data_IF_795690232537
#
_entry.id   IF_795690232537
#
_cell.length_a   1.000
_cell.length_b   1.000
_cell.length_c   1.000
_cell.angle_alpha   90.00
_cell.angle_beta   90.00
_cell.angle_gamma   90.00
#
_symmetry.space_group_name_H-M   'P 1'
#
loop_
_entity.id
_entity.type
_entity.pdbx_description
1 polymer ?
#
# COMPACT_ATOMS: atom_id res chain seq x y z
N UNK A 1 -1.54 16.93 -13.32
CA UNK A 1 -1.93 17.01 -11.99
C UNK A 1 -0.59 17.02 -11.16
N UNK A 2 -0.24 17.87 -10.25
CA UNK A 2 0.79 17.49 -9.00
C UNK A 2 0.54 16.97 -8.19
N UNK A 3 1.30 16.09 -7.32
CA UNK A 3 0.60 15.56 -6.45
C UNK A 3 2.44 15.85 -5.89
N UNK A 4 1.61 15.86 -4.34
CA UNK A 4 2.82 16.27 -3.07
C UNK A 4 2.95 15.22 -2.17
N UNK A 5 3.95 14.50 -1.44
CA UNK A 5 3.49 13.50 -0.53
C UNK A 5 3.99 14.22 0.23
N UNK A 6 3.42 13.96 1.40
CA UNK A 6 3.38 14.44 2.79
C UNK A 6 3.59 12.79 4.08
N UNK A 7 4.39 13.32 4.94
CA UNK A 7 4.27 12.41 5.89
C UNK A 7 4.00 12.93 6.95
N UNK A 8 3.27 12.10 8.03
CA UNK A 8 2.27 12.88 9.03
C UNK A 8 2.87 12.09 10.23
N UNK A 9 2.64 12.08 11.41
CA UNK A 9 3.22 11.27 12.71
C UNK A 9 1.89 10.35 12.99
N UNK A 10 1.04 11.08 13.05
CA UNK A 10 -0.74 10.65 13.66
C UNK A 10 -1.53 11.34 12.84
N UNK A 11 -2.77 11.14 13.43
CA UNK A 11 -4.21 11.65 13.00
C UNK A 11 -4.79 11.53 11.74
N UNK A 12 -4.67 10.74 11.09
CA UNK A 12 -4.67 10.60 9.51
C UNK A 12 -5.35 9.48 9.45
N UNK A 13 -6.74 9.21 10.75
CA UNK A 13 -7.77 8.01 10.38
C UNK A 13 -8.63 7.94 9.52
N UNK A 14 -9.39 9.60 9.93
CA UNK A 14 -10.37 10.11 8.87
C UNK A 14 -10.09 10.21 7.49
N UNK A 15 -8.59 10.35 6.97
CA UNK A 15 -8.65 10.31 6.05
C UNK A 15 -8.71 8.94 4.97
N UNK A 16 -8.02 8.05 6.45
CA UNK A 16 -7.47 6.25 5.56
C UNK A 16 -9.31 5.53 5.45
N UNK A 17 -10.25 6.20 6.35
CA UNK A 17 -11.83 6.00 6.19
C UNK A 17 -12.38 6.02 4.94
N UNK A 18 -11.70 7.83 4.50
CA UNK A 18 -12.45 8.66 3.53
C UNK A 18 -12.20 7.68 2.16
N UNK A 19 -10.53 7.22 2.09
CA UNK A 19 -10.38 6.58 0.59
C UNK A 19 -10.76 5.63 1.17
N UNK A 20 -10.73 4.91 2.39
CA UNK A 20 -11.45 3.33 1.85
C UNK A 20 -13.00 3.21 1.42
N UNK A 21 -13.52 3.85 1.74
CA UNK A 21 -14.87 3.99 1.57
C UNK A 21 -15.28 3.86 -0.30
N UNK A 22 -14.11 4.52 -0.85
CA UNK A 22 -14.15 4.46 -2.77
C UNK A 22 -13.09 3.32 -3.27
N UNK A 23 -13.21 2.95 -2.77
CA UNK A 23 -12.01 1.06 -3.15
C UNK A 23 -12.67 0.29 -2.56
N UNK A 24 -13.89 -0.22 -2.05
CA UNK A 24 -14.71 -1.02 -1.70
C UNK A 24 -14.43 -2.70 -2.05
N UNK A 25 -14.16 -2.66 -3.89
CA UNK A 25 -13.69 -3.91 -4.50
C UNK A 25 -12.70 -4.17 -3.79
N UNK A 26 -11.44 -3.56 -3.24
CA UNK A 26 -10.32 -4.25 -2.74
C UNK A 26 -10.01 -4.40 -1.63
N UNK A 27 -10.65 -3.41 -0.70
CA UNK A 27 -11.07 -3.46 1.26
C UNK A 27 -11.97 -3.57 1.44
N UNK A 28 -12.92 -5.10 0.92
CA UNK A 28 -14.04 -5.20 1.66
C UNK A 28 -14.19 -5.94 3.08
N UNK A 29 -13.10 -5.73 3.58
CA UNK A 29 -12.76 -6.61 5.19
C UNK A 29 -12.95 -5.51 6.02
N UNK A 30 -14.19 -5.53 6.66
CA UNK A 30 -14.29 -4.43 7.73
C UNK A 30 -13.27 -4.76 9.22
N UNK A 31 -12.82 -5.34 9.46
CA UNK A 31 -11.59 -5.77 10.66
C UNK A 31 -10.34 -5.40 9.78
N UNK A 32 -10.04 -5.78 8.43
CA UNK A 32 -8.85 -5.06 8.21
C UNK A 32 -8.79 -3.61 7.87
N UNK A 33 -9.57 -3.09 7.43
CA UNK A 33 -9.98 -1.74 7.59
C UNK A 33 -10.00 -0.85 8.40
N UNK A 34 -11.03 -1.68 9.74
CA UNK A 34 -10.51 -0.84 10.94
C UNK A 34 -9.30 -0.69 11.70
N UNK A 35 -8.19 -1.87 11.34
CA UNK A 35 -6.51 -1.94 11.69
C UNK A 35 -6.24 -0.61 10.80
N UNK A 36 -6.42 -0.57 9.80
CA UNK A 36 -5.78 0.27 8.94
C UNK A 36 -5.82 1.74 9.09
N UNK A 37 -7.50 2.33 9.45
CA UNK A 37 -7.87 3.54 10.06
C UNK A 37 -7.48 3.25 11.65
N UNK A 38 -7.20 2.50 12.50
CA UNK A 38 -6.32 2.98 13.39
C UNK A 38 -4.99 2.83 13.41
N UNK A 39 -3.98 2.70 12.80
CA UNK A 39 -2.59 2.71 12.62
C UNK A 39 -2.36 4.27 12.08
N UNK A 40 -3.32 4.39 11.04
CA UNK A 40 -3.45 5.55 10.60
C UNK A 40 -3.83 6.66 11.55
N UNK A 41 -4.51 6.18 12.37
CA UNK A 41 -4.96 7.72 13.33
C UNK A 41 -3.92 7.66 14.55
N UNK A 42 -3.59 6.72 15.34
CA UNK A 42 -2.12 6.17 16.38
C UNK A 42 -1.29 6.76 16.23
N UNK A 43 -0.68 6.41 14.69
CA UNK A 43 0.88 6.25 14.47
C UNK A 43 1.18 6.84 12.77
N UNK A 44 2.03 7.00 12.14
CA UNK A 44 3.08 7.37 10.73
C UNK A 44 2.27 6.98 9.81
N UNK A 45 1.82 7.80 9.06
CA UNK A 45 0.79 7.63 8.02
C UNK A 45 1.59 8.75 6.63
N UNK A 46 1.52 8.10 4.99
CA UNK A 46 2.34 8.98 3.88
C UNK A 46 0.99 9.35 3.27
N UNK A 47 1.16 10.43 3.17
CA UNK A 47 -0.48 10.92 2.28
C UNK A 47 -0.16 11.40 1.32
N UNK A 48 -0.29 11.47 -0.09
CA UNK A 48 -0.40 12.05 -1.35
C UNK A 48 -1.43 13.03 -1.50
N UNK A 49 -1.07 13.99 -1.85
CA UNK A 49 -2.16 15.29 -1.20
C UNK A 49 -2.11 15.96 -3.18
N UNK A 50 -3.08 16.26 -3.37
CA UNK A 50 -3.46 16.93 -5.16
C UNK A 50 -3.93 18.43 -4.50
N UNK A 51 -3.48 19.48 -4.61
CA UNK A 51 -4.01 21.10 -4.64
C UNK A 51 -4.28 20.91 -3.05
N UNK A 52 -3.51 20.25 -2.25
CA UNK A 52 -3.96 20.34 -0.89
C UNK A 52 -4.50 18.95 -0.28
N UNK A 53 -5.41 18.68 -0.95
CA UNK A 53 -6.42 17.50 -0.87
C UNK A 53 -5.92 15.96 -0.80
N UNK A 54 -6.08 15.29 0.42
CA UNK A 54 -5.85 13.95 0.32
C UNK A 54 -6.34 12.88 -0.79
N UNK A 55 -5.66 12.51 -1.76
CA UNK A 55 -5.98 11.24 -2.77
C UNK A 55 -5.34 10.06 -2.27
N UNK A 56 -4.42 9.52 -1.50
CA UNK A 56 -3.76 8.91 -1.05
C UNK A 56 -3.17 8.85 -0.36
N UNK A 57 -2.70 7.19 0.32
CA UNK A 57 -2.41 6.94 1.65
C UNK A 57 -1.42 5.96 1.51
N UNK A 58 -0.56 5.69 2.25
CA UNK A 58 0.38 4.59 2.65
C UNK A 58 0.51 4.49 4.08
N UNK A 59 0.47 3.27 4.79
CA UNK A 59 0.90 2.62 5.71
C UNK A 59 2.57 1.82 5.70
N UNK A 60 3.56 2.20 6.80
CA UNK A 60 4.88 1.14 6.36
C UNK A 60 4.87 0.15 7.36
N UNK A 61 5.41 -0.86 7.81
CA UNK A 61 6.01 -1.61 8.85
C UNK A 61 7.25 -1.92 8.21
N UNK A 62 8.42 -1.85 9.21
CA UNK A 62 9.79 -2.23 9.79
C UNK A 62 9.66 -3.52 9.83
N UNK A 63 10.74 -4.25 9.02
CA UNK A 63 11.03 -5.94 9.38
C UNK A 63 12.68 -6.14 8.98
N UNK A 64 12.82 -6.15 10.60
CA UNK A 64 14.27 -6.88 11.09
C UNK A 64 15.03 -5.52 10.19
N UNK A 65 16.66 -5.35 9.81
CA UNK A 65 16.94 -4.16 9.33
C UNK A 65 16.93 -3.69 7.75
N UNK A 66 16.38 -4.96 7.41
CA UNK A 66 16.55 -5.06 5.90
C UNK A 66 15.31 -4.66 5.08
N UNK A 67 13.92 -4.90 5.50
CA UNK A 67 12.85 -4.69 4.77
C UNK A 67 11.85 -3.38 5.26
N UNK A 68 11.55 -2.73 4.51
CA UNK A 68 10.21 -2.09 4.37
C UNK A 68 9.06 -2.75 3.69
N UNK A 69 7.86 -2.86 4.48
CA UNK A 69 6.60 -3.66 4.36
C UNK A 69 6.08 -2.09 3.59
N UNK A 70 4.82 -1.91 2.71
CA UNK A 70 3.72 -1.00 2.41
C UNK A 70 2.75 -1.87 2.64
N UNK A 71 2.62 -1.57 4.15
CA UNK A 71 1.57 -2.33 4.89
C UNK A 71 0.14 -2.23 4.24
N UNK A 72 -0.56 -0.97 3.71
CA UNK A 72 -1.71 -0.48 3.44
C UNK A 72 -1.37 0.57 2.00
N UNK A 73 -1.79 0.41 0.57
CA UNK A 73 -1.55 1.33 -0.25
C UNK A 73 -3.54 1.51 -0.48
N UNK A 74 -3.69 2.36 -0.73
CA UNK A 74 -4.90 3.03 -0.77
C UNK A 74 -4.90 4.24 -1.58
N UNK A 75 -5.86 4.58 -2.81
CA UNK A 75 -5.90 5.71 -3.67
C UNK A 75 -7.02 5.43 -3.92
N UNK A 76 -7.83 6.91 -3.58
CA UNK A 76 -9.22 7.34 -4.08
C UNK A 76 -9.37 6.97 -5.51
N UNK A 77 -10.82 6.25 -5.60
CA UNK A 77 -11.34 5.56 -6.89
C UNK A 77 -10.88 6.84 -8.02
N UNK A 78 -11.44 8.00 -7.64
CA UNK A 78 -11.59 9.65 -8.80
C UNK A 78 -9.92 9.59 -9.51
N UNK A 79 -8.81 9.09 -8.67
CA UNK A 79 -7.65 9.53 -9.18
C UNK A 79 -6.71 8.52 -9.15
N UNK A 80 -7.70 6.94 -9.65
CA UNK A 80 -6.74 6.09 -10.03
C UNK A 80 -6.06 6.51 -11.44
N UNK A 81 -5.15 5.09 -11.78
CA UNK A 81 -4.48 5.69 -13.19
C UNK A 81 -4.04 6.70 -13.28
N UNK A 82 -3.34 7.59 -12.67
CA UNK A 82 -2.89 9.15 -12.58
C UNK A 82 -1.78 9.24 -11.85
N UNK A 83 -1.15 8.14 -11.41
CA UNK A 83 0.37 8.38 -11.24
C UNK A 83 0.31 8.67 -9.47
N UNK A 84 -0.57 8.51 -8.68
CA UNK A 84 -0.51 8.55 -7.65
C UNK A 84 0.08 7.32 -6.21
N UNK A 85 -0.13 6.37 -7.09
CA UNK A 85 -0.01 5.22 -6.07
C UNK A 85 1.47 4.93 -6.28
N UNK A 86 2.30 5.21 -7.78
CA UNK A 86 3.32 5.13 -8.81
C UNK A 86 4.41 6.20 -7.06
N UNK A 87 3.63 7.35 -7.10
CA UNK A 87 4.38 8.57 -6.56
C UNK A 87 4.49 8.04 -4.58
N UNK A 88 3.77 7.39 -4.23
CA UNK A 88 3.56 7.05 -3.04
C UNK A 88 4.80 5.48 -3.00
N UNK A 89 4.63 4.70 -4.08
CA UNK A 89 5.53 3.64 -3.72
C UNK A 89 7.17 4.20 -3.94
N UNK A 90 7.11 5.03 -4.75
CA UNK A 90 8.44 5.94 -4.90
C UNK A 90 8.65 6.34 -3.71
N UNK A 91 8.23 7.07 -3.30
CA UNK A 91 8.53 7.30 -1.67
C UNK A 91 8.96 6.61 -0.74
N UNK A 92 7.85 5.58 -0.91
CA UNK A 92 8.63 4.21 -0.15
C UNK A 92 10.08 3.59 -0.27
N UNK A 93 9.84 3.52 -1.76
CA UNK A 93 11.88 2.71 -1.84
C UNK A 93 12.84 3.98 -1.54
N UNK A 94 12.76 5.20 -1.52
CA UNK A 94 13.10 6.12 -0.89
C UNK A 94 13.36 6.30 0.56
N UNK A 95 12.08 6.26 1.06
CA UNK A 95 12.00 5.57 2.66
C UNK A 95 13.36 4.42 3.43
N UNK A 96 13.18 3.63 2.74
CA UNK A 96 13.72 2.12 2.27
C UNK A 96 15.39 2.33 2.11
N UNK A 97 15.50 3.35 0.98
CA UNK A 97 17.45 3.59 0.56
C UNK A 97 17.89 4.27 1.52
N UNK A 98 16.81 5.22 2.15
CA UNK A 98 17.28 6.36 3.42
C UNK A 98 17.90 5.07 4.43
N UNK A 99 16.83 4.68 4.80
CA UNK A 99 17.02 3.70 6.28
C UNK A 99 18.52 2.62 5.54
N UNK A 100 18.79 2.03 4.85
CA UNK A 100 20.14 0.95 4.35
C UNK A 100 19.13 0.00 4.43
N UNK A 101 17.54 -0.12 4.14
CA UNK A 101 17.02 -1.04 4.07
C UNK A 101 17.11 -1.68 2.06
N UNK A 102 17.52 -2.96 2.25
CA UNK A 102 17.61 -3.39 0.59
C UNK A 102 16.30 -4.02 -0.37
N UNK A 103 14.86 -4.00 0.33
CA UNK A 103 14.67 -4.63 -0.17
C UNK A 103 12.74 -3.78 0.55
N UNK A 104 11.83 -3.58 -0.72
CA UNK A 104 10.20 -3.13 -0.59
C UNK A 104 9.37 -4.40 -0.61
N UNK A 105 8.54 -4.82 0.17
CA UNK A 105 7.90 -5.70 0.18
C UNK A 105 6.45 -4.99 0.47
N UNK A 106 4.96 -6.19 -0.33
CA UNK A 106 3.82 -5.95 -0.66
C UNK A 106 3.10 -6.96 -0.40
N UNK A 107 2.77 -7.28 0.40
CA UNK A 107 1.47 -8.29 0.63
C UNK A 107 -0.14 -8.04 -0.22
N UNK A 108 -0.55 -9.37 -0.99
CA UNK A 108 -1.59 -8.37 -1.78
C UNK A 108 -2.33 -9.86 -1.87
N UNK A 109 -3.71 -9.66 -2.53
CA UNK A 109 -4.28 -11.01 -2.66
C UNK A 109 -3.77 -11.92 -4.15
N UNK A 110 -3.41 -13.36 -3.39
CA UNK A 110 -3.22 -13.79 -4.65
C UNK A 110 -3.87 -14.27 -6.09
N UNK A 111 -3.50 -15.18 -6.85
CA UNK A 111 -3.97 -14.91 -8.16
C UNK A 111 -4.75 -16.36 -8.33
N UNK A 112 -4.82 -17.28 -7.48
CA UNK A 112 -6.01 -18.35 -7.14
C UNK A 112 -6.93 -18.09 -6.39
N UNK A 113 -7.09 -16.68 -6.19
CA UNK A 113 -8.82 -16.22 -5.52
C UNK A 113 -9.27 -15.97 -7.35
N UNK A 114 -8.43 -15.57 -7.94
CA UNK A 114 -9.19 -15.41 -9.71
C UNK A 114 -10.25 -14.51 -9.67
N UNK A 115 -9.88 -13.14 -8.32
CA UNK A 115 -10.89 -11.96 -8.70
C UNK A 115 -9.99 -10.79 -9.25
N UNK A 116 -10.80 -10.34 -10.17
CA UNK A 116 -10.37 -9.53 -11.22
C UNK A 116 -9.77 -7.90 -10.34
N UNK A 117 -10.32 -7.30 -9.97
CA UNK A 117 -9.71 -5.72 -8.98
C UNK A 117 -8.32 -6.31 -8.76
N UNK A 118 -7.94 -7.26 -8.14
CA UNK A 118 -6.60 -7.59 -7.43
C UNK A 118 -5.34 -8.34 -8.56
N UNK A 119 -5.96 -8.38 -9.69
CA UNK A 119 -5.19 -9.13 -11.25
C UNK A 119 -4.76 -7.60 -11.49
N UNK A 120 -5.63 -6.65 -11.35
CA UNK A 120 -4.82 -4.82 -11.87
C UNK A 120 -3.97 -5.05 -11.24
N UNK A 121 -4.29 -4.94 -9.65
CA UNK A 121 -3.11 -4.37 -8.44
C UNK A 121 -1.89 -5.39 -8.68
N UNK A 122 -2.00 -6.80 -8.53
CA UNK A 122 -0.89 -7.11 -9.16
C UNK A 122 0.01 -6.72 -10.61
N UNK A 123 -0.50 -6.27 -11.49
CA UNK A 123 0.04 -5.79 -12.80
C UNK A 123 0.46 -4.43 -12.32
N UNK A 124 0.10 -3.72 -11.63
CA UNK A 124 0.37 -2.53 -10.93
C UNK A 124 1.84 -2.83 -10.30
N UNK A 125 2.39 -3.74 -9.73
CA UNK A 125 3.37 -3.67 -9.06
C UNK A 125 4.25 -4.31 -9.76
N UNK A 126 4.18 -5.64 -10.65
CA UNK A 126 5.02 -6.33 -11.59
C UNK A 126 5.32 -4.52 -12.85
N UNK A 127 4.62 -3.82 -13.03
CA UNK A 127 5.06 -2.57 -13.79
C UNK A 127 6.29 -1.56 -12.89
N UNK A 128 5.99 -1.49 -11.78
CA UNK A 128 7.12 -1.36 -10.72
C UNK A 128 8.45 -2.01 -10.56
N UNK A 129 8.51 -3.32 -11.16
CA UNK A 129 9.70 -4.05 -10.70
C UNK A 129 9.26 -4.99 -9.51
N UNK A 130 8.01 -5.33 -8.84
CA UNK A 130 7.93 -5.97 -7.65
C UNK A 130 7.40 -7.45 -8.31
N UNK A 131 8.75 -8.37 -7.82
CA UNK A 131 8.54 -9.75 -8.11
C UNK A 131 7.86 -10.64 -7.12
N UNK A 132 7.03 -11.34 -7.47
CA UNK A 132 5.64 -12.55 -7.31
C UNK A 132 7.09 -13.52 -6.48
N UNK A 133 7.00 -13.43 -5.06
CA UNK A 133 7.73 -14.72 -4.46
C UNK A 133 7.50 -15.78 -4.00
N UNK A 134 5.49 -16.02 -3.02
CA UNK A 134 4.89 -16.77 -2.69
C UNK A 134 3.83 -16.34 -2.72
N UNK A 135 2.68 -17.72 -3.06
CA UNK A 135 1.38 -17.24 -2.29
C UNK A 135 1.11 -18.36 -1.16
N UNK A 136 0.74 -17.66 -0.23
CA UNK A 136 0.53 -18.14 0.85
C UNK A 136 -0.93 -18.55 1.61
N UNK A 137 -1.37 -19.26 1.89
CA UNK A 137 -2.74 -19.42 2.72
C UNK A 137 -2.81 -18.85 4.42
N UNK A 138 -2.21 -17.60 4.29
CA UNK A 138 -2.33 -17.35 5.69
C UNK A 138 -2.86 -15.47 5.63
N UNK A 139 -2.87 -15.10 6.58
CA UNK A 139 -3.47 -13.70 6.35
C UNK A 139 -4.77 -13.32 6.62
N UNK A 140 -5.69 -13.03 4.89
CA UNK A 140 -7.26 -13.16 5.19
C UNK A 140 -8.01 -14.25 4.69
N UNK A 141 -7.53 -15.40 5.48
CA UNK A 141 -8.53 -16.26 4.94
C UNK A 141 -8.49 -16.99 3.97
N UNK A 142 -8.81 -18.26 3.67
CA UNK A 142 -8.47 -19.36 3.11
C UNK A 142 -9.12 -18.90 1.61
N UNK A 143 -10.27 -18.02 1.76
CA UNK A 143 -10.52 -17.51 0.14
C UNK A 143 -10.00 -15.89 -0.41
N UNK A 144 -9.02 -15.89 0.57
CA UNK A 144 -8.20 -14.98 0.18
C UNK A 144 -6.52 -14.67 0.49
N UNK A 145 -6.15 -15.59 -0.74
CA UNK A 145 -4.53 -16.39 -0.07
C UNK A 145 -3.55 -15.46 -0.46
N UNK A 146 -2.40 -14.91 0.23
CA UNK A 146 -1.62 -13.53 0.02
C UNK A 146 -0.40 -14.16 -0.63
N UNK A 147 -0.64 -12.94 -1.80
CA UNK A 147 0.82 -12.95 -2.68
C UNK A 147 1.72 -12.16 -2.02
N UNK A 148 3.03 -12.66 -1.73
CA UNK A 148 3.95 -11.66 -1.52
C UNK A 148 5.04 -11.35 -2.73
N UNK A 149 5.10 -10.46 -2.55
CA UNK A 149 5.88 -9.26 -3.42
C UNK A 149 6.73 -8.73 -3.07
N UNK A 150 8.45 -8.39 -3.64
CA UNK A 150 8.79 -7.27 -3.01
C UNK A 150 10.23 -6.94 -4.37
N UNK A 151 10.71 -6.21 -3.93
CA UNK A 151 11.35 -5.32 -4.94
C UNK A 151 12.92 -5.02 -4.42
N UNK A 152 14.05 -5.65 -4.48
CA UNK A 152 15.46 -5.23 -4.52
C UNK A 152 15.46 -3.09 -4.71
N UNK A 153 15.57 -2.55 -3.51
CA UNK A 153 16.09 -1.30 -3.87
C UNK A 153 18.03 -1.11 -3.34
N UNK A 154 18.15 -1.89 -2.76
CA UNK A 154 19.69 -1.49 -1.93
C UNK A 154 20.49 -1.49 -3.15
N UNK A 155 21.45 -0.75 -2.87
CA UNK A 155 22.71 -1.23 -3.77
C UNK A 155 23.84 -1.32 -2.90
#
# INVERSE_FOLDING_TARGET
MTIQIEARPAGSGAICRNILATIGDWFGMPASNAEYEGLAQTGPAVLALESGAPVGLILLKRHFSTTLEVYFLGVDAAHHRQGVGRALMEHAEAVARAEARRFVMVKTQGPSANYEPYERTRRFYEALDYAALEELDVGWGPENPTLLMAKFVGG
#
